data_IF_366878060905
#
_entry.id   IF_366878060905
#
_cell.length_a   1.000
_cell.length_b   1.000
_cell.length_c   1.000
_cell.angle_alpha   90.00
_cell.angle_beta   90.00
_cell.angle_gamma   90.00
#
_symmetry.space_group_name_H-M   'P 1'
#
loop_
_entity.id
_entity.type
_entity.pdbx_description
1 polymer ?
#
# COMPACT_ATOMS: atom_id res chain seq x y z
N UNK A 1 -13.73 19.78 -41.33
CA UNK A 1 -13.77 18.43 -40.87
C UNK A 1 -12.46 18.42 -39.63
N UNK A 2 -12.73 17.76 -38.46
CA UNK A 2 -12.37 17.68 -37.30
C UNK A 2 -10.89 17.36 -37.72
N UNK A 3 -9.54 17.86 -37.08
CA UNK A 3 -8.47 17.05 -37.28
C UNK A 3 -8.73 15.69 -36.15
N UNK A 4 -8.15 14.50 -36.72
CA UNK A 4 -7.83 13.46 -35.73
C UNK A 4 -7.56 13.63 -34.57
N UNK A 5 -8.06 12.82 -33.41
CA UNK A 5 -7.70 12.95 -32.51
C UNK A 5 -6.30 12.48 -32.09
N UNK A 6 -5.31 13.06 -31.96
CA UNK A 6 -3.82 12.08 -31.62
C UNK A 6 -3.52 11.37 -30.52
N UNK A 7 -3.84 9.60 -30.75
CA UNK A 7 -3.55 8.93 -29.53
C UNK A 7 -2.46 8.63 -28.99
N UNK A 8 -1.54 9.18 -29.54
CA UNK A 8 0.32 8.42 -29.46
C UNK A 8 -0.01 6.87 -28.99
N UNK A 9 -0.61 6.14 -29.85
CA UNK A 9 -0.95 4.53 -30.44
C UNK A 9 -2.15 4.14 -29.14
N UNK A 10 -2.13 4.88 -28.47
CA UNK A 10 -3.93 4.42 -27.08
C UNK A 10 -4.41 3.99 -28.03
N UNK A 11 -4.67 2.69 -27.78
CA UNK A 11 -6.67 2.55 -28.40
C UNK A 11 -7.53 3.04 -27.23
N UNK A 12 -8.30 4.21 -27.70
CA UNK A 12 -9.71 4.23 -26.98
C UNK A 12 -10.61 3.61 -26.21
N UNK A 13 -10.92 2.72 -27.23
CA UNK A 13 -11.86 1.86 -27.50
C UNK A 13 -11.40 0.50 -26.68
N UNK A 14 -10.98 0.31 -25.93
CA UNK A 14 -10.42 -0.82 -24.87
C UNK A 14 -10.00 -0.37 -23.53
N UNK A 15 -9.61 1.10 -23.55
CA UNK A 15 -9.59 1.60 -22.05
C UNK A 15 -10.51 1.55 -21.06
N UNK A 16 -10.05 0.80 -20.03
CA UNK A 16 -11.33 0.93 -19.26
C UNK A 16 -11.43 1.98 -18.40
N UNK A 17 -12.21 2.81 -18.59
CA UNK A 17 -12.28 4.29 -17.97
C UNK A 17 -12.32 4.57 -16.47
N UNK A 18 -11.12 4.89 -15.61
CA UNK A 18 -11.36 5.22 -14.26
C UNK A 18 -10.66 4.14 -14.01
N UNK A 19 -9.88 3.32 -14.77
CA UNK A 19 -8.72 2.38 -14.16
C UNK A 19 -7.88 2.68 -14.87
N UNK A 20 -7.60 2.09 -16.53
CA UNK A 20 -6.44 2.51 -16.94
C UNK A 20 -5.91 4.15 -17.40
N UNK A 21 -4.60 3.62 -17.61
CA UNK A 21 -3.71 5.47 -17.96
C UNK A 21 -3.91 4.92 -19.33
N UNK A 22 -3.70 6.32 -19.89
CA UNK A 22 -3.92 6.07 -21.17
C UNK A 22 -2.16 6.50 -21.57
N UNK A 23 -1.32 5.46 -21.29
CA UNK A 23 -0.10 5.63 -21.79
C UNK A 23 0.68 4.29 -22.07
N UNK A 24 1.46 3.67 -22.92
CA UNK A 24 2.07 3.01 -23.33
C UNK A 24 3.13 2.78 -22.99
N UNK A 25 4.14 0.89 -22.59
CA UNK A 25 5.22 1.28 -22.68
C UNK A 25 5.97 1.46 -23.49
N UNK A 26 6.94 2.65 -23.54
CA UNK A 26 7.89 3.37 -24.67
C UNK A 26 7.18 4.38 -25.50
N UNK A 27 6.15 5.13 -24.94
CA UNK A 27 5.63 6.56 -24.90
C UNK A 27 6.86 7.50 -24.38
N UNK A 28 6.98 8.84 -24.82
CA UNK A 28 7.76 9.71 -23.96
C UNK A 28 6.77 10.29 -22.70
N UNK A 29 7.97 10.54 -22.12
CA UNK A 29 7.14 11.35 -20.66
C UNK A 29 6.21 12.47 -21.05
N UNK A 30 6.94 13.51 -22.15
CA UNK A 30 6.26 14.58 -22.81
C UNK A 30 4.39 14.01 -23.42
N UNK A 31 4.54 12.87 -24.01
CA UNK A 31 3.04 12.63 -24.44
C UNK A 31 1.90 11.95 -23.70
N UNK A 32 2.57 11.81 -22.16
CA UNK A 32 1.61 11.06 -21.22
C UNK A 32 0.62 12.44 -20.86
N UNK A 33 -0.73 11.76 -20.75
CA UNK A 33 -1.79 12.90 -20.29
C UNK A 33 -1.61 13.34 -18.91
N UNK A 34 -1.60 15.08 -18.82
CA UNK A 34 -1.88 15.53 -17.42
C UNK A 34 -3.19 15.61 -17.12
N UNK A 35 -2.99 15.67 -15.33
CA UNK A 35 -2.13 15.41 -14.54
C UNK A 35 -1.22 14.17 -14.28
N UNK A 36 -0.71 13.75 -14.30
CA UNK A 36 -0.15 11.95 -13.76
C UNK A 36 1.22 12.36 -13.26
N UNK A 37 1.61 11.34 -12.53
CA UNK A 37 2.69 10.30 -11.47
C UNK A 37 3.71 9.83 -12.28
N UNK A 38 4.83 10.55 -11.80
CA UNK A 38 6.10 9.80 -12.82
C UNK A 38 6.70 9.19 -11.83
N UNK A 39 7.28 8.12 -11.98
CA UNK A 39 7.71 7.58 -10.92
C UNK A 39 9.41 7.13 -11.55
N UNK A 40 11.02 7.57 -11.41
CA UNK A 40 12.02 7.38 -12.07
C UNK A 40 12.14 5.74 -11.56
N UNK A 41 12.17 5.05 -11.89
CA UNK A 41 12.47 3.78 -11.57
C UNK A 41 14.15 3.28 -11.02
N UNK A 42 14.97 4.23 -11.57
CA UNK A 42 15.83 3.60 -11.50
C UNK A 42 16.65 4.50 -9.55
N UNK A 43 15.90 5.62 -9.63
CA UNK A 43 15.87 6.69 -8.41
C UNK A 43 15.56 6.01 -7.63
N UNK A 44 14.25 5.16 -7.60
CA UNK A 44 13.54 4.29 -6.39
C UNK A 44 13.89 3.52 -6.44
N UNK A 45 14.27 2.42 -7.02
CA UNK A 45 16.07 1.20 -6.61
C UNK A 45 16.76 1.49 -6.26
N UNK A 46 17.19 2.73 -6.21
CA UNK A 46 18.54 2.90 -5.45
C UNK A 46 18.38 3.41 -3.87
N UNK A 47 17.09 4.08 -4.01
CA UNK A 47 16.56 4.77 -2.52
C UNK A 47 16.33 3.29 -1.85
N UNK A 48 15.00 2.20 -2.21
CA UNK A 48 15.19 1.25 -1.53
C UNK A 48 16.20 0.25 -1.25
N UNK A 49 17.08 0.00 -2.12
CA UNK A 49 18.30 -0.73 -1.58
C UNK A 49 19.06 0.16 -0.84
N UNK A 50 19.18 1.51 -0.81
CA UNK A 50 20.01 2.40 0.66
C UNK A 50 19.76 2.09 1.73
N UNK A 51 18.01 1.97 1.88
CA UNK A 51 17.45 1.96 2.94
C UNK A 51 17.77 0.36 3.34
N UNK A 52 17.31 -0.49 2.55
CA UNK A 52 17.60 -1.92 2.73
C UNK A 52 19.06 -2.17 3.65
N UNK A 53 19.84 -1.62 2.70
CA UNK A 53 21.47 -1.46 3.54
C UNK A 53 21.55 -1.06 4.50
N UNK A 54 21.02 0.31 5.12
CA UNK A 54 20.89 1.24 6.05
C UNK A 54 20.64 0.06 7.37
N UNK A 55 19.22 -0.47 6.97
CA UNK A 55 18.67 -1.71 7.94
C UNK A 55 19.27 -2.68 8.52
N UNK A 56 20.11 -3.47 7.03
CA UNK A 56 20.61 -4.19 7.74
C UNK A 56 22.13 -3.81 8.65
N UNK A 57 22.67 -2.91 8.05
CA UNK A 57 23.50 -2.79 8.43
C UNK A 57 24.27 -2.24 9.98
N UNK A 58 22.60 -1.77 10.71
CA UNK A 58 22.17 -1.42 12.12
C UNK A 58 21.37 -2.48 12.97
N UNK A 59 21.46 -3.65 11.66
CA UNK A 59 20.91 -4.77 12.39
C UNK A 59 19.18 -4.64 12.77
N UNK A 60 18.59 -3.41 12.14
CA UNK A 60 17.23 -3.15 12.42
C UNK A 60 15.97 -3.99 11.08
N UNK A 61 15.21 -4.47 11.33
CA UNK A 61 14.38 -4.72 10.56
C UNK A 61 12.89 -3.07 10.36
N UNK A 62 12.40 -3.14 9.01
CA UNK A 62 11.93 -1.90 8.68
C UNK A 62 10.53 -2.51 8.30
N UNK A 63 9.23 -1.43 8.41
CA UNK A 63 8.28 -1.77 8.01
C UNK A 63 8.50 -0.39 6.78
N UNK A 64 8.12 0.03 5.55
CA UNK A 64 7.78 0.33 4.56
C UNK A 64 6.48 1.17 4.64
N UNK A 65 6.47 2.77 4.51
CA UNK A 65 5.32 3.86 4.68
C UNK A 65 4.50 3.73 3.63
N UNK A 66 3.40 2.51 3.52
CA UNK A 66 2.82 2.84 2.56
C UNK A 66 2.06 4.22 1.62
N UNK A 67 1.62 4.74 3.09
CA UNK A 67 0.41 6.20 3.04
C UNK A 67 1.15 6.86 2.15
N UNK A 68 3.09 7.14 1.71
CA UNK A 68 3.36 8.20 0.58
C UNK A 68 3.32 7.71 -0.58
N UNK A 69 2.92 6.89 -1.14
CA UNK A 69 2.45 6.21 -2.14
C UNK A 69 1.47 5.38 -2.75
N UNK A 70 0.76 4.54 -1.61
CA UNK A 70 -0.48 3.43 -1.78
C UNK A 70 -0.51 2.71 -2.43
N UNK A 71 0.72 2.15 -3.41
CA UNK A 71 0.97 1.32 -4.37
C UNK A 71 1.53 -0.31 -3.63
N UNK A 72 0.60 -1.25 -4.11
CA UNK A 72 1.15 -2.57 -4.26
C UNK A 72 2.02 -3.26 -4.60
N UNK A 73 2.76 -2.77 -5.90
CA UNK A 73 3.90 -2.96 -6.50
C UNK A 73 5.08 -2.42 -6.04
N UNK A 74 4.82 -0.97 -5.74
CA UNK A 74 5.74 -0.24 -4.69
C UNK A 74 6.41 -0.84 -4.15
N UNK A 75 5.43 -1.71 -3.04
CA UNK A 75 5.58 -2.21 -1.66
C UNK A 75 6.25 -3.19 -1.87
N UNK A 76 5.77 -4.08 -3.11
CA UNK A 76 6.69 -5.50 -3.66
C UNK A 76 8.14 -5.41 -3.70
N UNK A 77 8.57 -3.76 -4.35
CA UNK A 77 9.79 -3.71 -4.89
C UNK A 77 10.48 -3.05 -3.52
N UNK A 78 9.88 -2.69 -2.46
CA UNK A 78 10.70 -2.18 -1.57
C UNK A 78 10.51 -3.45 -0.64
N UNK A 79 9.81 -4.83 -0.44
CA UNK A 79 10.28 -6.05 0.16
C UNK A 79 10.90 -6.29 -0.62
N UNK A 80 11.36 -6.84 -2.14
CA UNK A 80 12.69 -7.77 -2.79
C UNK A 80 13.45 -6.94 -2.55
N UNK A 81 13.86 -5.72 -2.89
CA UNK A 81 14.81 -4.81 -2.78
C UNK A 81 15.94 -4.66 -1.90
N UNK A 82 14.81 -4.31 -1.05
CA UNK A 82 15.28 -3.68 -0.15
C UNK A 82 14.91 -4.31 1.74
N UNK A 83 14.14 -5.50 1.83
CA UNK A 83 13.70 -6.16 2.61
C UNK A 83 13.05 -5.60 4.11
N UNK A 84 12.41 -4.41 3.46
CA UNK A 84 11.24 -4.74 4.39
C UNK A 84 10.16 -5.31 4.65
N UNK A 85 9.98 -5.32 5.80
CA UNK A 85 9.42 -7.18 6.29
C UNK A 85 7.79 -6.97 6.24
N UNK A 86 7.04 -5.51 5.92
CA UNK A 86 5.94 -5.40 5.68
C UNK A 86 5.69 -4.12 5.10
N UNK A 87 4.28 -3.44 6.00
CA UNK A 87 3.11 -2.26 5.36
C UNK A 87 3.30 -1.80 7.08
N UNK A 88 3.96 -0.34 6.97
CA UNK A 88 3.01 0.86 7.74
C UNK A 88 2.21 1.56 6.95
N UNK A 89 0.44 1.44 7.66
CA UNK A 89 -0.60 2.22 7.45
C UNK A 89 -1.09 3.31 8.33
N UNK A 90 -1.12 4.11 8.18
CA UNK A 90 -1.62 5.63 8.69
C UNK A 90 -3.47 5.57 8.55
N UNK A 91 -4.24 4.51 7.73
CA UNK A 91 -5.18 4.27 7.86
C UNK A 91 -5.80 2.88 7.65
N UNK A 92 -6.93 2.60 7.96
CA UNK A 92 -7.78 1.08 8.09
C UNK A 92 -7.42 0.37 6.56
N UNK A 93 -8.55 1.56 5.46
CA UNK A 93 -8.41 2.24 4.65
C UNK A 93 -7.56 1.14 3.65
N UNK A 94 -6.28 1.97 3.95
CA UNK A 94 -4.66 1.85 3.12
C UNK A 94 -4.49 0.08 3.61
N UNK A 95 -4.57 0.23 4.78
CA UNK A 95 -3.90 -1.54 5.47
C UNK A 95 -4.87 -2.86 4.55
N UNK A 96 -6.43 -2.77 4.46
CA UNK A 96 -7.11 -3.33 3.81
C UNK A 96 -6.43 -3.76 2.18
N UNK A 97 -6.13 -2.41 1.70
CA UNK A 97 -5.32 -2.39 0.05
C UNK A 97 -4.47 -3.62 0.45
N UNK A 98 -3.22 -3.63 0.60
CA UNK A 98 -2.24 -4.20 1.33
C UNK A 98 -3.11 -5.59 2.12
N UNK A 99 -3.22 -6.09 2.61
CA UNK A 99 -3.83 -7.40 2.98
C UNK A 99 -4.74 -8.03 1.76
N UNK A 100 -5.68 -7.23 1.11
CA UNK A 100 -5.78 -7.93 -0.16
C UNK A 100 -5.35 -8.46 -1.32
N UNK A 101 -4.11 -7.94 -1.22
CA UNK A 101 -2.81 -7.78 -2.03
C UNK A 101 -1.57 -8.97 -1.41
N UNK A 102 -2.43 -9.80 -0.23
CA UNK A 102 -1.52 -10.68 0.49
C UNK A 102 -0.16 -10.39 1.18
N UNK A 103 -0.46 -8.97 1.70
CA UNK A 103 0.77 -8.22 2.44
C UNK A 103 0.94 -8.84 3.64
N UNK A 104 1.57 -10.05 4.80
CA UNK A 104 1.17 -10.53 6.25
C UNK A 104 1.84 -9.77 7.15
N UNK A 105 2.57 -8.83 6.94
CA UNK A 105 2.76 -7.77 7.91
C UNK A 105 2.18 -6.61 7.98
N UNK A 106 1.25 -6.05 8.54
CA UNK A 106 0.89 -5.29 8.38
C UNK A 106 0.50 -4.32 9.64
N UNK A 107 1.32 -2.70 9.66
CA UNK A 107 1.11 -1.90 11.02
C UNK A 107 0.55 -0.70 10.48
N UNK A 108 -0.97 -0.68 11.27
CA UNK A 108 -1.87 0.80 11.80
C UNK A 108 -1.09 1.23 12.41
N UNK A 109 -0.14 2.66 12.49
CA UNK A 109 0.47 3.20 13.12
C UNK A 109 -0.37 4.07 13.77
N UNK A 110 -1.45 4.42 13.91
CA UNK A 110 -2.20 5.17 14.74
C UNK A 110 -3.39 4.25 15.18
N UNK A 111 -4.16 5.27 16.30
CA UNK A 111 -5.35 4.99 17.25
C UNK A 111 -6.54 4.54 16.53
N UNK A 112 -7.42 3.90 16.10
CA UNK A 112 -8.31 3.05 15.64
C UNK A 112 -9.91 3.25 16.97
N UNK A 113 -10.56 4.15 16.69
CA UNK A 113 -11.20 4.60 17.68
C UNK A 113 -12.78 4.50 17.13
N UNK A 114 -12.84 4.64 15.79
CA UNK A 114 -14.47 4.20 15.55
C UNK A 114 -14.87 2.84 15.13
N UNK A 115 -15.58 2.37 15.60
CA UNK A 115 -16.62 1.18 15.73
C UNK A 115 -16.43 -0.10 14.39
N UNK A 116 -16.81 0.74 13.07
CA UNK A 116 -16.95 0.04 12.32
C UNK A 116 -16.02 0.50 11.45
N UNK A 117 -14.11 1.06 11.54
CA UNK A 117 -13.11 0.85 11.45
C UNK A 117 -12.24 -0.28 12.31
N UNK A 118 -12.86 -0.39 13.83
CA UNK A 118 -12.47 -1.47 14.89
C UNK A 118 -12.69 -2.87 13.86
N UNK A 119 -14.24 -3.25 13.31
CA UNK A 119 -14.89 -4.04 13.08
C UNK A 119 -14.06 -5.05 11.87
N UNK A 120 -14.03 -3.70 10.45
CA UNK A 120 -13.05 -3.53 9.73
C UNK A 120 -11.84 -4.26 9.28
N UNK A 121 -10.90 -3.54 10.96
CA UNK A 121 -9.14 -3.84 11.32
C UNK A 121 -9.49 -5.63 11.25
N UNK A 122 -10.41 -5.85 12.51
CA UNK A 122 -10.07 -6.92 13.20
C UNK A 122 -10.79 -8.41 11.70
N UNK A 123 -10.95 -8.12 11.10
CA UNK A 123 -11.24 -9.12 9.85
C UNK A 123 -9.86 -8.79 9.51
N UNK A 124 -8.83 -7.98 9.12
CA UNK A 124 -8.11 -8.13 8.13
C UNK A 124 -6.92 -9.77 8.17
N UNK A 125 -6.21 -10.05 9.46
CA UNK A 125 -5.91 -11.07 9.89
C UNK A 125 -6.37 -12.06 8.82
N UNK A 126 -7.62 -12.51 8.65
CA UNK A 126 -7.82 -13.69 7.83
C UNK A 126 -7.83 -13.37 6.20
N UNK A 127 -8.01 -12.06 5.84
CA UNK A 127 -7.96 -11.36 4.25
C UNK A 127 -6.44 -11.69 4.12
N UNK A 128 -5.50 -11.13 5.08
CA UNK A 128 -3.93 -10.74 4.74
C UNK A 128 -3.43 -12.77 4.69
N UNK A 129 -3.30 -13.10 5.76
CA UNK A 129 -3.72 -14.56 6.26
C UNK A 129 -2.11 -14.32 7.21
N UNK A 130 -2.22 -12.81 7.80
CA UNK A 130 -1.04 -12.66 8.61
C UNK A 130 -1.41 -12.00 9.48
N UNK A 131 0.04 -10.97 10.25
CA UNK A 131 -0.31 -10.31 11.28
C UNK A 131 -0.87 -9.04 10.94
N UNK A 132 -1.81 -8.61 11.81
CA UNK A 132 -2.06 -7.46 11.39
C UNK A 132 -1.91 -6.45 13.12
N UNK A 133 -1.13 -5.23 13.32
CA UNK A 133 -0.89 -4.62 14.54
C UNK A 133 -1.24 -2.66 14.22
N UNK A 134 -1.43 -2.59 15.38
CA UNK A 134 -2.34 -1.17 15.63
C UNK A 134 -1.87 -0.86 17.02
N UNK A 135 -1.70 0.68 16.83
CA UNK A 135 -1.22 1.77 17.75
C UNK A 135 -2.38 1.52 18.33
N UNK A 136 -1.91 1.79 20.28
CA UNK A 136 -2.99 1.52 20.91
C UNK A 136 -2.26 2.51 21.99
N UNK A 137 -3.62 3.41 22.79
CA UNK A 137 -2.96 4.97 24.35
C UNK A 137 -4.13 5.00 25.02
N UNK A 138 -4.93 4.05 25.36
CA UNK A 138 -6.73 3.75 26.02
C UNK A 138 -6.48 2.50 26.28
N UNK A 139 -6.75 2.06 27.52
CA UNK A 139 -7.34 0.91 27.80
C UNK A 139 -8.69 0.35 27.28
N UNK A 140 -9.69 1.58 27.12
CA UNK A 140 -10.47 1.59 26.58
C UNK A 140 -10.76 1.07 25.36
N UNK A 141 -9.83 1.69 24.24
CA UNK A 141 -9.83 1.47 23.10
C UNK A 141 -9.40 -0.58 22.64
N UNK A 142 -8.13 -0.93 24.06
CA UNK A 142 -7.30 -2.23 23.81
C UNK A 142 -9.04 -3.18 24.02
N UNK A 143 -9.85 -3.21 24.59
CA UNK A 143 -11.43 -3.70 25.06
C UNK A 143 -12.13 -3.27 23.94
N UNK A 144 -12.15 -2.66 22.91
CA UNK A 144 -13.30 -2.54 21.74
C UNK A 144 -12.17 -3.40 20.41
N UNK A 145 -10.94 -3.38 20.60
CA UNK A 145 -10.00 -4.30 19.47
C UNK A 145 -10.67 -5.58 20.11
N UNK A 146 -10.40 -5.89 21.34
CA UNK A 146 -10.46 -7.24 21.31
C UNK A 146 -11.57 -8.20 21.45
N UNK A 147 -12.37 -7.06 21.83
CA UNK A 147 -13.92 -7.71 21.40
C UNK A 147 -14.03 -7.93 20.24
N UNK A 148 -13.89 -6.92 19.02
CA UNK A 148 -13.71 -7.28 17.66
C UNK A 148 -12.74 -8.28 17.39
N UNK A 149 -11.81 -8.61 17.57
CA UNK A 149 -10.52 -9.54 17.20
C UNK A 149 -11.60 -11.17 17.66
N UNK A 150 -11.84 -11.17 18.92
CA UNK A 150 -12.81 -12.29 19.66
C UNK A 150 -14.26 -12.55 18.27
N UNK A 151 -14.63 -11.71 18.23
CA UNK A 151 -16.00 -11.33 17.47
C UNK A 151 -15.82 -12.39 16.40
N UNK A 152 -14.86 -11.89 15.42
CA UNK A 152 -13.87 -12.61 14.33
C UNK A 152 -13.04 -13.86 13.85
N UNK A 153 -12.83 -14.16 15.21
CA UNK A 153 -11.83 -15.51 15.64
C UNK A 153 -10.89 -14.67 15.00
N UNK A 154 -10.05 -14.35 15.29
CA UNK A 154 -8.93 -13.10 14.64
C UNK A 154 -7.91 -12.72 16.17
N UNK A 155 -6.55 -12.75 15.79
CA UNK A 155 -6.08 -11.98 16.61
C UNK A 155 -5.11 -10.54 15.87
N UNK A 156 -5.29 -9.49 16.76
CA UNK A 156 -4.87 -8.26 16.44
C UNK A 156 -3.35 -7.78 17.43
N UNK A 157 -2.50 -7.69 17.58
CA UNK A 157 -1.25 -6.93 17.88
C UNK A 157 -1.59 -5.90 18.07
#
# INVERSE_FOLDING_TARGET
>A
MNAPIKTNGVNLDTLEVGFDVPALPGMDEGDIQTPCLILDLDALERNIRKMGDYARAHGMRHRAHGKMHKSVDVLKLQMELGGAIGVCCQKVSEAEVFARAGIQDILVSNQVRDPLKIDRLARLPKLSGGRIIVCVDDVANVADLSAAAHKHGTTIE
#
